data_IF_601098171701
#
_entry.id   IF_601098171701
#
_cell.length_a   1.000
_cell.length_b   1.000
_cell.length_c   1.000
_cell.angle_alpha   90.00
_cell.angle_beta   90.00
_cell.angle_gamma   90.00
#
_symmetry.space_group_name_H-M   'P 1'
#
loop_
_entity.id
_entity.type
_entity.pdbx_description
1 polymer ?
#
# COMPACT_ATOMS: atom_id res chain seq x y z
N UNK A 1 -5.51 -54.24 22.53
CA UNK A 1 -5.99 -53.17 23.71
C UNK A 1 -4.96 -52.23 23.90
N UNK A 2 -5.30 -51.21 23.60
CA UNK A 2 -5.09 -49.67 23.93
C UNK A 2 -3.47 -49.23 23.60
N UNK A 3 -3.39 -48.45 23.24
CA UNK A 3 -2.47 -47.31 23.39
C UNK A 3 -1.96 -46.60 24.63
N UNK A 4 -0.55 -45.97 24.78
CA UNK A 4 -0.39 -44.67 23.89
C UNK A 4 1.10 -44.23 22.97
N UNK A 5 0.45 -44.09 21.94
CA UNK A 5 1.80 -43.37 21.31
C UNK A 5 1.72 -41.51 21.36
N UNK A 6 2.37 -41.32 22.57
CA UNK A 6 2.72 -39.58 22.75
C UNK A 6 3.01 -39.13 21.25
N UNK A 7 1.91 -38.18 21.15
CA UNK A 7 1.77 -37.34 19.83
C UNK A 7 2.26 -36.27 20.52
N UNK A 8 3.83 -35.89 20.50
CA UNK A 8 4.04 -34.33 20.45
C UNK A 8 3.82 -33.32 19.79
N UNK A 9 2.31 -32.82 19.67
CA UNK A 9 1.60 -31.70 19.36
C UNK A 9 2.89 -30.66 19.11
N UNK A 10 3.81 -30.67 18.56
CA UNK A 10 4.56 -29.18 17.55
C UNK A 10 3.58 -28.21 17.25
N UNK A 11 2.92 -27.66 17.79
CA UNK A 11 1.63 -26.39 17.33
C UNK A 11 2.72 -25.44 17.07
N UNK A 12 2.66 -25.05 15.64
CA UNK A 12 3.56 -24.08 15.08
C UNK A 12 3.07 -22.90 16.05
N UNK A 13 3.61 -22.32 16.96
CA UNK A 13 3.30 -21.26 16.92
C UNK A 13 3.78 -20.08 15.95
N UNK A 14 3.06 -19.44 15.31
CA UNK A 14 3.39 -18.33 14.17
C UNK A 14 3.97 -17.24 15.29
N UNK A 15 5.54 -17.13 15.27
CA UNK A 15 5.72 -16.46 15.71
C UNK A 15 5.82 -15.03 15.90
N UNK A 16 5.45 -14.83 17.55
CA UNK A 16 5.54 -13.48 18.06
C UNK A 16 6.65 -13.10 17.82
N UNK A 17 7.02 -11.97 17.09
CA UNK A 17 8.67 -11.09 17.28
C UNK A 17 8.86 -10.96 18.51
N UNK A 18 9.87 -11.43 19.34
CA UNK A 18 10.11 -11.50 20.87
C UNK A 18 10.18 -9.85 21.32
N UNK A 19 10.76 -8.84 20.03
CA UNK A 19 10.60 -7.44 21.05
C UNK A 19 8.97 -6.98 19.92
N UNK A 20 8.30 -6.47 20.39
CA UNK A 20 7.35 -5.67 19.63
C UNK A 20 7.76 -4.43 19.26
N UNK A 21 8.71 -3.46 19.80
CA UNK A 21 9.77 -2.99 19.61
C UNK A 21 10.48 -2.55 18.21
N UNK A 22 10.41 -1.89 17.68
CA UNK A 22 11.84 -1.52 16.89
C UNK A 22 12.83 -1.09 17.26
N UNK A 23 14.12 -0.83 17.09
CA UNK A 23 14.98 -0.39 18.02
C UNK A 23 15.56 0.60 16.96
N UNK A 24 15.94 0.76 15.72
CA UNK A 24 15.87 2.19 14.79
C UNK A 24 14.59 2.75 14.32
N UNK A 25 14.49 4.07 14.38
CA UNK A 25 13.91 5.45 14.54
C UNK A 25 13.07 5.85 15.63
N UNK A 26 12.22 6.75 15.25
CA UNK A 26 11.79 7.60 16.18
C UNK A 26 10.61 8.52 15.48
N UNK A 27 9.38 8.43 16.26
CA UNK A 27 8.18 9.24 16.02
C UNK A 27 8.03 10.06 16.46
N UNK A 28 7.12 11.75 16.39
CA UNK A 28 6.14 11.67 17.15
C UNK A 28 4.79 11.45 17.45
N UNK A 29 4.46 11.89 18.61
CA UNK A 29 3.17 11.26 19.00
C UNK A 29 2.14 12.75 18.45
N UNK A 30 2.73 13.60 18.60
CA UNK A 30 1.52 14.19 16.80
C UNK A 30 1.66 14.37 15.74
N UNK A 31 2.26 13.54 15.03
CA UNK A 31 3.05 12.96 13.61
C UNK A 31 1.55 11.47 13.42
N UNK A 32 1.78 11.25 14.39
CA UNK A 32 0.82 9.61 14.29
C UNK A 32 -0.51 10.02 15.27
N UNK A 33 -0.93 10.73 15.87
CA UNK A 33 -2.37 11.55 15.88
C UNK A 33 -2.48 12.02 14.73
N UNK A 34 -1.96 12.91 14.14
CA UNK A 34 -2.65 13.14 12.77
C UNK A 34 -2.58 11.93 11.88
N UNK A 35 -1.51 11.18 11.38
CA UNK A 35 -1.33 10.47 10.21
C UNK A 35 -3.03 9.50 10.74
N UNK A 36 -3.55 9.47 12.26
CA UNK A 36 -4.47 8.58 12.22
C UNK A 36 -5.95 9.22 11.86
N UNK A 37 -5.94 11.04 12.35
CA UNK A 37 -6.88 11.46 11.87
C UNK A 37 -7.48 11.12 10.42
N UNK A 38 -6.02 11.24 9.78
CA UNK A 38 -6.44 11.02 8.13
C UNK A 38 -6.94 9.48 7.84
N UNK A 39 -7.34 8.74 8.49
CA UNK A 39 -8.43 7.07 8.45
C UNK A 39 -9.57 7.54 8.65
N UNK A 40 -10.06 7.42 7.19
CA UNK A 40 -11.50 7.12 7.26
C UNK A 40 -11.82 5.76 7.33
N UNK A 41 -13.12 6.19 7.92
CA UNK A 41 -13.85 5.10 8.75
C UNK A 41 -15.19 5.01 7.89
N UNK A 42 -16.36 3.91 8.27
CA UNK A 42 -17.56 3.90 7.82
C UNK A 42 -18.42 4.71 8.73
N UNK A 43 -19.63 4.80 8.75
CA UNK A 43 -20.57 5.59 9.41
C UNK A 43 -20.72 5.24 11.05
N UNK A 44 -20.27 4.08 10.73
CA UNK A 44 -20.41 3.42 12.32
C UNK A 44 -19.15 3.33 12.95
N UNK A 45 -18.37 4.30 12.38
CA UNK A 45 -16.87 4.21 13.11
C UNK A 45 -16.02 2.90 12.99
N UNK A 46 -16.01 1.63 11.80
CA UNK A 46 -15.26 0.45 11.71
C UNK A 46 -14.59 0.92 10.65
N UNK A 47 -13.27 -0.24 10.46
CA UNK A 47 -12.94 -0.42 9.15
C UNK A 47 -13.82 -0.92 7.94
N UNK A 48 -13.86 -0.89 7.05
CA UNK A 48 -14.60 -0.73 6.02
C UNK A 48 -14.24 -2.51 5.53
N UNK A 49 -15.69 -3.54 5.77
CA UNK A 49 -15.39 -4.68 5.52
C UNK A 49 -14.74 -4.84 4.15
N UNK A 50 -13.84 -6.00 4.04
CA UNK A 50 -12.58 -6.37 3.04
C UNK A 50 -11.60 -5.58 3.28
N UNK A 51 -11.62 -4.39 3.64
CA UNK A 51 -10.34 -3.31 3.43
C UNK A 51 -8.95 -4.43 4.81
N UNK A 52 -8.56 -5.13 4.17
CA UNK A 52 -7.94 -5.77 5.32
C UNK A 52 -6.78 -4.93 5.61
N UNK A 53 -5.64 -3.77 4.88
CA UNK A 53 -4.75 -3.12 5.15
C UNK A 53 -4.98 -1.52 4.98
N UNK A 54 -4.75 -1.26 6.01
CA UNK A 54 -5.13 0.40 6.18
C UNK A 54 -4.02 1.06 6.33
N UNK A 55 -3.39 2.35 5.72
CA UNK A 55 -2.21 2.90 6.08
C UNK A 55 -2.64 4.11 5.63
N UNK A 56 -1.90 5.05 6.57
CA UNK A 56 -2.20 6.48 6.57
C UNK A 56 -0.77 7.17 7.41
N UNK A 57 -0.25 8.78 6.50
CA UNK A 57 0.99 8.77 6.79
C UNK A 57 1.07 10.48 7.48
N UNK A 58 1.51 11.14 8.20
CA UNK A 58 2.05 12.25 8.04
C UNK A 58 3.32 12.90 9.33
N UNK A 59 3.68 13.91 8.78
CA UNK A 59 4.94 14.11 9.07
C UNK A 59 5.86 12.98 9.18
N UNK A 60 6.68 12.39 10.14
CA UNK A 60 7.60 10.96 10.01
C UNK A 60 6.50 10.05 10.23
N UNK A 61 5.58 10.26 10.75
CA UNK A 61 4.72 8.64 10.99
C UNK A 61 4.46 8.02 9.78
N UNK A 62 4.42 6.69 9.96
CA UNK A 62 3.31 6.08 9.44
C UNK A 62 2.88 4.82 10.16
N UNK A 63 1.26 5.23 9.92
CA UNK A 63 0.61 4.30 11.07
C UNK A 63 -0.11 3.35 9.84
N UNK A 64 -0.16 1.67 10.33
CA UNK A 64 -0.74 1.11 9.57
C UNK A 64 -1.22 0.02 10.69
N UNK A 65 -2.65 -0.45 10.00
CA UNK A 65 -3.60 -1.71 10.32
C UNK A 65 -3.60 -2.54 9.80
N UNK A 66 -4.19 -3.75 10.28
CA UNK A 66 -4.02 -5.08 9.56
C UNK A 66 -5.01 -6.06 10.39
N UNK A 67 -6.56 -5.67 9.57
CA UNK A 67 -7.33 -6.23 9.89
C UNK A 67 -7.49 -7.86 10.03
N UNK A 68 -8.02 -8.55 10.53
CA UNK A 68 -8.32 -9.94 10.82
C UNK A 68 -9.03 -10.39 10.49
N UNK A 69 -9.56 -11.62 9.92
CA UNK A 69 -11.02 -11.92 9.63
C UNK A 69 -11.85 -12.19 10.88
N UNK A 70 -11.72 -11.53 11.88
CA UNK A 70 -12.47 -12.13 12.92
C UNK A 70 -13.32 -11.12 13.87
N UNK A 71 -13.54 -10.45 13.10
CA UNK A 71 -14.85 -9.01 12.93
C UNK A 71 -14.60 -7.63 12.81
N UNK A 72 -15.68 -6.93 12.76
CA UNK A 72 -15.26 -5.53 12.53
C UNK A 72 -14.27 -4.74 13.45
N UNK A 73 -13.69 -4.17 13.01
CA UNK A 73 -12.37 -3.25 13.77
C UNK A 73 -12.65 -2.08 14.28
N UNK A 74 -12.89 -1.46 15.44
CA UNK A 74 -13.59 -0.19 15.86
C UNK A 74 -12.62 1.10 15.86
N UNK A 75 -12.83 2.13 15.29
CA UNK A 75 -11.50 3.72 15.42
C UNK A 75 -11.07 3.52 16.59
N UNK A 76 -11.89 3.66 17.96
CA UNK A 76 -11.42 3.46 19.47
C UNK A 76 -10.73 2.79 19.86
N UNK A 77 -10.99 0.83 19.26
CA UNK A 77 -9.85 -0.06 19.69
C UNK A 77 -8.46 0.34 18.91
N UNK A 78 -8.34 1.04 17.90
CA UNK A 78 -6.98 1.42 16.69
C UNK A 78 -6.38 2.56 17.79
N UNK A 79 -7.06 3.71 18.13
CA UNK A 79 -7.08 4.51 18.93
C UNK A 79 -5.78 3.83 20.43
N UNK A 80 -6.71 3.14 21.08
CA UNK A 80 -6.57 2.98 22.33
C UNK A 80 -4.92 1.55 22.23
N UNK A 81 -4.79 1.17 20.96
CA UNK A 81 -4.14 0.17 20.40
C UNK A 81 -2.82 0.82 20.29
N UNK A 82 -2.93 2.01 19.64
CA UNK A 82 -1.65 3.39 19.39
C UNK A 82 -1.28 4.02 20.75
N UNK A 83 -2.13 4.43 21.75
CA UNK A 83 -1.40 4.48 23.24
C UNK A 83 -0.35 3.52 23.78
N UNK A 84 -1.08 1.59 23.48
CA UNK A 84 -0.21 0.98 23.65
C UNK A 84 1.35 0.87 23.10
N UNK A 85 1.17 1.39 22.17
CA UNK A 85 2.32 1.18 21.09
C UNK A 85 3.24 2.42 21.99
N UNK A 86 2.46 3.50 22.48
CA UNK A 86 3.52 4.81 22.81
C UNK A 86 4.03 4.52 23.80
N UNK A 87 2.84 3.75 24.69
CA UNK A 87 3.50 3.00 26.21
C UNK A 87 4.67 2.18 26.17
N UNK A 88 4.43 1.27 25.44
CA UNK A 88 5.44 0.04 25.59
C UNK A 88 6.37 0.49 24.45
N UNK A 89 6.71 1.09 23.32
CA UNK A 89 7.83 1.47 22.82
C UNK A 89 8.81 2.86 22.96
N UNK A 90 7.94 3.54 23.91
CA UNK A 90 8.85 4.41 24.25
C UNK A 90 10.10 4.42 24.64
N UNK A 91 11.23 5.38 24.24
CA UNK A 91 10.90 7.19 24.40
C UNK A 91 10.89 6.72 22.32
N UNK A 92 10.83 5.91 21.29
CA UNK A 92 11.36 5.78 20.23
C UNK A 92 9.71 5.69 19.09
N UNK A 93 8.43 5.13 20.21
CA UNK A 93 7.00 4.74 19.70
C UNK A 93 7.08 4.15 18.47
N UNK A 94 7.76 3.68 18.12
CA UNK A 94 8.11 2.73 17.24
C UNK A 94 8.11 1.52 16.97
N UNK A 95 7.20 0.42 16.58
CA UNK A 95 6.93 -1.16 17.41
C UNK A 95 5.58 -1.68 15.97
N UNK A 96 5.12 -2.60 16.29
CA UNK A 96 3.74 -3.31 15.98
C UNK A 96 3.19 -4.58 17.51
N UNK A 97 2.07 -4.04 17.34
CA UNK A 97 1.37 -4.59 18.37
C UNK A 97 0.10 -5.52 17.49
N UNK A 98 -0.08 -6.96 18.20
CA UNK A 98 -0.84 -7.61 17.69
C UNK A 98 -2.53 -7.73 18.91
N UNK A 99 -3.12 -7.65 18.22
CA UNK A 99 -4.49 -7.66 18.79
C UNK A 99 -5.51 -8.41 18.15
N UNK A 100 -6.79 -9.11 18.91
CA UNK A 100 -7.30 -10.25 18.63
C UNK A 100 -7.60 -9.66 17.12
N UNK A 101 -8.23 -9.02 16.84
CA UNK A 101 -9.31 -8.58 15.22
C UNK A 101 -8.12 -7.79 15.09
N UNK A 102 -7.43 -7.83 14.84
CA UNK A 102 -5.95 -6.90 13.69
C UNK A 102 -4.38 -6.67 14.50
N UNK A 103 -3.56 -6.17 13.54
CA UNK A 103 -2.25 -5.77 14.53
C UNK A 103 -2.59 -4.38 14.00
N UNK A 104 -1.58 -3.51 15.14
CA UNK A 104 -1.40 -2.11 14.71
C UNK A 104 0.07 -1.84 14.50
N UNK A 105 1.04 -1.25 13.67
CA UNK A 105 2.29 -1.12 13.44
C UNK A 105 2.15 0.85 13.32
N UNK A 106 2.98 1.20 14.14
CA UNK A 106 3.74 2.30 13.95
C UNK A 106 5.17 2.52 13.52
N UNK A 107 5.63 2.75 12.52
CA UNK A 107 6.80 2.97 11.83
C UNK A 107 7.14 5.00 11.78
N UNK A 108 8.58 4.54 11.30
CA UNK A 108 8.63 5.97 10.86
C UNK A 108 9.46 5.60 9.32
N UNK A 109 8.59 6.24 8.87
CA UNK A 109 8.66 6.89 7.14
C UNK A 109 9.74 7.86 6.96
N UNK A 110 9.91 7.42 6.16
CA UNK A 110 11.45 8.04 4.85
C UNK A 110 10.78 8.91 3.91
N UNK A 111 11.11 10.06 4.10
CA UNK A 111 10.56 11.32 3.12
C UNK A 111 10.14 10.62 1.28
N UNK A 112 10.66 9.81 0.71
CA UNK A 112 11.34 9.41 -0.33
C UNK A 112 9.93 7.51 -0.25
N UNK A 113 9.89 7.48 1.08
CA UNK A 113 8.91 5.76 0.90
C UNK A 113 8.04 6.37 -0.11
N UNK A 114 7.80 5.06 -0.93
CA UNK A 114 6.79 5.47 -2.18
C UNK A 114 5.23 5.13 -1.85
N UNK A 115 4.38 5.84 -1.92
CA UNK A 115 2.80 5.79 -1.69
C UNK A 115 3.00 6.79 -0.44
N UNK A 116 3.38 6.83 0.57
CA UNK A 116 3.51 7.46 1.97
C UNK A 116 4.13 8.19 2.59
N UNK A 117 5.65 8.46 1.90
CA UNK A 117 6.55 9.33 2.39
C UNK A 117 5.73 10.41 2.51
N UNK A 118 6.48 11.41 3.44
CA UNK A 118 6.27 12.72 3.68
C UNK A 118 6.25 13.79 2.46
N UNK A 119 6.87 13.69 1.54
CA UNK A 119 6.88 14.22 -0.08
C UNK A 119 6.32 13.91 -1.02
N UNK A 120 5.68 12.81 -0.90
CA UNK A 120 4.19 12.11 -1.56
C UNK A 120 3.12 13.43 -1.42
N UNK A 121 3.20 13.76 -2.95
CA UNK A 121 1.85 14.81 -3.00
C UNK A 121 0.70 14.32 -3.58
N UNK A 122 -0.09 14.05 -4.04
CA UNK A 122 -1.15 13.46 -4.68
C UNK A 122 -1.20 14.17 -6.32
N UNK A 123 -1.53 13.60 -7.22
CA UNK A 123 -1.63 13.37 -8.59
C UNK A 123 -0.18 14.65 -8.95
N UNK A 124 0.93 14.80 -8.24
CA UNK A 124 2.17 15.22 -8.76
C UNK A 124 3.40 14.33 -9.14
N UNK A 125 3.61 13.75 -10.50
CA UNK A 125 4.61 13.01 -10.70
C UNK A 125 5.90 13.67 -9.98
N UNK A 126 6.54 12.20 -9.77
CA UNK A 126 8.16 12.29 -9.42
C UNK A 126 9.09 11.79 -10.47
N UNK A 127 10.11 12.08 -10.88
CA UNK A 127 10.98 11.53 -11.93
C UNK A 127 11.91 10.65 -11.82
N UNK A 128 12.78 10.35 -12.67
CA UNK A 128 13.82 9.48 -12.35
C UNK A 128 13.81 8.67 -10.86
N UNK A 129 12.53 7.79 -10.90
CA UNK A 129 12.35 6.58 -9.86
C UNK A 129 13.46 5.63 -10.37
N UNK A 130 13.67 4.90 -9.51
CA UNK A 130 14.71 3.92 -9.67
C UNK A 130 13.60 2.86 -10.49
N UNK A 131 14.53 2.02 -11.63
CA UNK A 131 13.58 1.00 -12.63
C UNK A 131 14.56 -0.04 -12.44
N UNK A 132 13.67 -1.45 -12.34
CA UNK A 132 14.62 -2.47 -12.76
C UNK A 132 14.89 -3.28 -13.98
N UNK A 133 14.62 -1.88 -15.09
CA UNK A 133 15.04 -1.98 -16.78
C UNK A 133 15.93 -1.12 -16.54
N UNK A 134 17.03 -1.38 -17.68
CA UNK A 134 18.01 -0.71 -18.17
C UNK A 134 17.85 0.94 -18.65
N UNK A 135 18.16 2.15 -18.25
CA UNK A 135 17.58 3.26 -18.47
C UNK A 135 17.35 3.48 -20.40
N UNK A 136 16.31 3.84 -20.68
CA UNK A 136 16.00 4.29 -22.22
C UNK A 136 14.85 5.21 -22.87
N UNK A 137 14.71 5.45 -23.77
CA UNK A 137 13.58 6.40 -24.21
C UNK A 137 12.03 6.35 -23.71
N UNK A 138 11.24 6.81 -22.72
CA UNK A 138 10.31 5.92 -22.97
C UNK A 138 8.99 7.14 -23.91
N UNK A 139 8.52 6.59 -25.05
CA UNK A 139 7.82 7.01 -25.98
C UNK A 139 6.05 7.02 -25.21
N UNK A 140 5.82 8.72 -24.92
CA UNK A 140 3.95 8.22 -24.44
C UNK A 140 2.98 7.83 -25.01
N UNK A 141 3.12 8.09 -26.70
CA UNK A 141 1.94 7.03 -27.40
C UNK A 141 2.34 5.59 -27.10
N UNK A 142 3.16 5.17 -26.75
CA UNK A 142 3.80 3.62 -26.51
C UNK A 142 2.94 3.34 -25.16
N UNK A 143 3.22 3.96 -23.91
CA UNK A 143 2.05 4.37 -22.41
C UNK A 143 0.90 4.03 -23.05
N UNK A 144 0.38 4.65 -23.79
CA UNK A 144 -1.15 4.66 -24.02
C UNK A 144 -1.80 3.46 -24.71
N UNK A 145 -1.01 2.83 -25.28
CA UNK A 145 -0.84 1.83 -26.38
C UNK A 145 -0.77 0.09 -25.00
N UNK A 146 0.16 0.84 -24.19
CA UNK A 146 0.51 -0.55 -23.05
C UNK A 146 -1.14 -0.22 -22.51
N UNK A 147 -1.27 0.77 -21.67
CA UNK A 147 -2.55 0.58 -20.92
C UNK A 147 -3.75 -0.01 -22.11
N UNK A 148 -4.31 0.64 -22.96
CA UNK A 148 -5.53 -0.20 -24.25
C UNK A 148 -5.11 -1.70 -23.94
N UNK A 149 -4.08 -1.82 -24.15
CA UNK A 149 -3.56 -3.73 -24.06
C UNK A 149 -4.57 -4.53 -22.79
N UNK A 150 -4.68 -3.37 -21.64
CA UNK A 150 -5.16 -4.27 -20.29
C UNK A 150 -6.56 -4.48 -20.38
N UNK A 151 -6.42 -5.61 -20.56
CA UNK A 151 -7.74 -6.37 -20.72
C UNK A 151 -9.06 -6.44 -19.44
N UNK A 152 -10.43 -6.05 -19.84
CA UNK A 152 -11.40 -6.29 -18.96
C UNK A 152 -10.84 -7.90 -18.09
N UNK A 153 -11.61 -8.20 -17.23
CA UNK A 153 -11.87 -9.24 -16.25
C UNK A 153 -13.33 -9.86 -16.25
N UNK A 154 -13.64 -10.70 -17.61
CA UNK A 154 -14.92 -10.94 -17.82
C UNK A 154 -15.54 -11.26 -16.59
N UNK A 155 -14.78 -12.28 -15.68
CA UNK A 155 -15.16 -12.59 -14.47
C UNK A 155 -15.73 -11.72 -13.78
N UNK A 156 -14.72 -10.40 -13.51
CA UNK A 156 -15.15 -9.62 -12.84
C UNK A 156 -16.86 -9.00 -12.78
N UNK A 157 -17.59 -8.96 -11.70
CA UNK A 157 -19.15 -8.85 -12.27
C UNK A 157 -18.89 -7.15 -11.92
N UNK A 158 -17.75 -6.42 -11.28
CA UNK A 158 -18.37 -4.83 -11.48
C UNK A 158 -17.29 -4.65 -13.01
N UNK A 159 -16.59 -5.38 -13.71
CA UNK A 159 -15.74 -5.16 -15.28
C UNK A 159 -14.37 -4.35 -14.91
N UNK A 160 -13.94 -4.84 -14.05
CA UNK A 160 -12.67 -4.56 -13.46
C UNK A 160 -11.48 -4.98 -14.56
N UNK A 161 -10.37 -4.07 -14.47
CA UNK A 161 -9.15 -4.08 -15.25
C UNK A 161 -9.06 -5.53 -14.85
N UNK A 162 -8.04 -6.55 -15.70
CA UNK A 162 -7.38 -8.11 -15.69
C UNK A 162 -6.23 -7.17 -14.82
N UNK A 163 -5.91 -7.88 -13.56
CA UNK A 163 -5.18 -7.93 -12.25
C UNK A 163 -4.97 -8.66 -11.05
N UNK A 164 -3.63 -8.50 -10.66
CA UNK A 164 -3.69 -10.07 -9.37
C UNK A 164 -3.20 -9.04 -8.19
N UNK A 165 -4.21 -9.29 -7.22
CA UNK A 165 -3.47 -8.72 -6.06
C UNK A 165 -3.82 -7.28 -5.61
N UNK A 166 -4.23 -6.27 -6.70
CA UNK A 166 -4.31 -5.04 -6.43
C UNK A 166 -3.26 -4.56 -7.43
N UNK A 167 -2.61 -5.22 -8.40
CA UNK A 167 -1.58 -4.79 -9.43
C UNK A 167 -1.90 -5.46 -10.72
N UNK A 168 -1.60 -4.18 -11.64
CA UNK A 168 -1.31 -4.22 -13.20
C UNK A 168 -0.20 -4.27 -13.62
N UNK A 169 -0.05 -5.10 -14.52
CA UNK A 169 1.04 -4.30 -15.51
C UNK A 169 1.16 -4.89 -16.75
N UNK A 170 1.38 -3.57 -17.58
CA UNK A 170 1.45 -3.78 -19.40
C UNK A 170 2.86 -3.18 -19.89
N UNK A 171 2.77 -3.79 -20.75
CA UNK A 171 4.32 -2.83 -21.46
C UNK A 171 4.10 -3.08 -22.95
N UNK A 172 4.61 -2.30 -23.74
CA UNK A 172 4.44 -2.03 -25.58
C UNK A 172 5.70 -0.80 -25.51
N UNK A 173 6.01 -1.48 -26.52
CA UNK A 173 8.08 -1.34 -27.22
C UNK A 173 8.51 -0.88 -26.14
N UNK A 174 8.18 1.10 -25.88
CA UNK A 174 9.65 1.43 -25.16
C UNK A 174 8.79 2.06 -23.82
N UNK A 175 7.77 1.48 -23.50
CA UNK A 175 6.51 1.79 -22.18
C UNK A 175 6.21 0.45 -21.24
N UNK A 176 6.52 0.53 -20.30
CA UNK A 176 6.51 -0.59 -19.17
C UNK A 176 5.45 0.10 -18.29
N UNK A 177 4.12 0.12 -18.05
CA UNK A 177 3.19 0.35 -17.12
C UNK A 177 2.83 -0.58 -15.69
N UNK A 178 3.13 0.06 -14.59
CA UNK A 178 3.10 -0.82 -13.25
C UNK A 178 2.04 0.23 -12.46
N UNK A 179 1.03 -0.85 -11.84
CA UNK A 179 -0.19 0.04 -11.54
C UNK A 179 -0.12 -0.80 -9.96
N UNK A 180 0.24 -0.28 -8.83
CA UNK A 180 -0.08 -1.21 -7.88
C UNK A 180 -0.98 -0.61 -6.35
N UNK A 181 -1.99 -0.99 -5.55
CA UNK A 181 -2.85 -0.50 -4.46
C UNK A 181 -2.08 -0.39 -2.82
N UNK A 182 -2.02 0.78 -2.62
CA UNK A 182 -1.53 0.51 -1.72
C UNK A 182 -1.99 -0.49 -0.26
N UNK A 183 -2.99 -0.64 -0.73
CA UNK A 183 -4.25 -2.02 0.16
C UNK A 183 -4.63 -3.50 -0.61
N UNK A 184 -3.86 -3.35 -1.61
CA UNK A 184 -3.83 -4.64 -2.30
C UNK A 184 -5.34 -5.26 -2.86
N UNK A 185 -5.98 -4.65 -2.54
CA UNK A 185 -7.40 -4.75 -3.31
C UNK A 185 -7.31 -4.25 -4.95
N UNK A 186 -8.16 -5.08 -5.06
CA UNK A 186 -8.55 -4.26 -6.77
C UNK A 186 -8.56 -3.15 -7.08
N UNK A 187 -8.12 -2.64 -7.85
CA UNK A 187 -7.78 -1.34 -8.54
C UNK A 187 -9.14 -1.05 -9.16
N UNK A 188 -10.06 -0.05 -9.01
CA UNK A 188 -11.31 0.76 -9.92
C UNK A 188 -11.28 1.20 -10.65
N UNK A 189 -9.46 1.87 -11.07
CA UNK A 189 -9.79 2.60 -12.03
C UNK A 189 -9.88 1.96 -13.91
N UNK A 190 -10.47 2.27 -14.49
CA UNK A 190 -10.33 1.82 -16.10
C UNK A 190 -9.46 2.91 -16.69
N UNK A 191 -9.45 2.26 -17.58
CA UNK A 191 -8.48 2.50 -19.17
C UNK A 191 -8.43 3.92 -18.97
N UNK A 192 -9.31 4.87 -18.94
CA UNK A 192 -9.23 6.24 -18.99
C UNK A 192 -8.62 6.97 -18.35
N UNK A 193 -9.05 6.59 -16.61
CA UNK A 193 -8.37 7.25 -15.66
C UNK A 193 -6.63 6.86 -15.88
N UNK A 194 -6.64 5.75 -16.00
CA UNK A 194 -4.98 5.04 -15.92
C UNK A 194 -4.25 6.25 -17.11
N UNK A 195 -4.67 6.04 -18.16
CA UNK A 195 -4.72 7.21 -19.09
C UNK A 195 -3.85 8.40 -18.76
N UNK A 196 -4.87 9.26 -17.98
CA UNK A 196 -4.86 10.38 -17.64
C UNK A 196 -3.91 10.61 -16.61
N UNK A 197 -3.55 9.28 -15.68
CA UNK A 197 -2.49 9.08 -14.27
C UNK A 197 -0.97 8.90 -15.52
N UNK A 198 -0.91 7.75 -16.78
CA UNK A 198 0.13 7.96 -17.33
C UNK A 198 0.74 9.53 -18.31
N UNK A 199 -0.58 10.35 -18.57
CA UNK A 199 -0.12 11.78 -18.87
C UNK A 199 0.25 12.76 -18.55
N UNK A 200 0.05 12.63 -16.92
CA UNK A 200 0.55 13.09 -16.26
C UNK A 200 1.99 12.82 -15.80
N UNK A 201 2.28 11.80 -15.87
CA UNK A 201 3.86 11.49 -15.92
C UNK A 201 4.82 11.97 -16.75
N UNK A 202 3.84 11.15 -18.35
CA UNK A 202 5.01 11.82 -19.40
C UNK A 202 4.79 12.96 -19.93
N UNK A 203 3.92 13.82 -18.93
CA UNK A 203 3.91 15.49 -19.70
C UNK A 203 5.41 16.28 -18.41
N UNK A 204 5.01 15.97 -17.52
CA UNK A 204 6.30 16.14 -16.48
C UNK A 204 7.57 15.70 -16.40
N UNK A 205 7.74 14.32 -16.89
CA UNK A 205 8.73 13.52 -16.54
C UNK A 205 9.68 13.38 -18.09
N UNK A 206 8.57 13.69 -19.31
CA UNK A 206 8.71 13.71 -20.59
C UNK A 206 9.28 12.06 -20.92
N UNK A 207 10.21 11.93 -20.99
CA UNK A 207 10.77 10.70 -22.24
C UNK A 207 11.63 9.79 -20.79
N UNK A 208 11.53 10.36 -19.48
CA UNK A 208 12.08 9.42 -18.08
C UNK A 208 11.18 8.85 -17.61
N UNK A 209 11.63 7.47 -16.83
CA UNK A 209 10.52 6.95 -15.84
C UNK A 209 10.58 8.04 -14.55
N UNK A 210 9.01 7.65 -14.33
CA UNK A 210 8.47 7.96 -12.95
C UNK A 210 7.60 7.63 -12.71
N UNK A 211 6.60 8.63 -11.77
CA UNK A 211 5.82 7.71 -10.87
C UNK A 211 4.56 8.93 -10.50
N UNK A 212 3.22 8.56 -10.74
CA UNK A 212 2.36 8.99 -9.33
C UNK A 212 0.99 8.45 -8.78
N UNK A 213 1.18 9.14 -7.55
CA UNK A 213 0.77 8.33 -6.56
C UNK A 213 -1.00 9.24 -6.57
N UNK A 214 -2.67 8.31 -6.61
CA UNK A 214 -3.79 9.02 -6.24
C UNK A 214 -4.03 8.39 -5.12
N UNK A 215 -5.16 9.50 -5.06
CA UNK A 215 -5.80 9.39 -3.72
C UNK A 215 -6.93 8.58 -4.05
N UNK A 216 -7.39 7.39 -2.97
CA UNK A 216 -8.22 6.21 -4.36
C UNK A 216 -7.78 5.54 -5.36
N UNK A 217 -8.62 4.87 -6.02
CA UNK A 217 -8.32 4.23 -7.55
C UNK A 217 -8.40 2.50 -6.66
N UNK A 218 -8.22 2.06 -5.95
CA UNK A 218 -8.34 0.53 -5.36
C UNK A 218 -9.82 0.57 -4.77
N UNK A 219 -10.61 -0.74 -4.33
CA UNK A 219 -11.29 -0.53 -3.13
C UNK A 219 -11.11 -0.58 -1.34
N UNK A 220 -11.63 0.09 -0.87
CA UNK A 220 -11.27 0.70 0.19
C UNK A 220 -11.08 2.12 0.49
N UNK A 221 -11.59 2.25 1.99
CA UNK A 221 -12.21 4.12 2.19
C UNK A 221 -10.80 4.79 2.34
N UNK A 222 -9.25 4.10 2.41
CA UNK A 222 -8.19 4.49 2.88
C UNK A 222 -6.93 4.04 1.18
N UNK A 223 -7.50 3.46 0.93
CA UNK A 223 -6.82 3.25 -0.74
C UNK A 223 -6.15 4.46 -1.39
N UNK A 224 -4.85 4.11 -1.68
CA UNK A 224 -3.78 4.89 -2.59
C UNK A 224 -3.37 4.23 -3.64
N UNK A 225 -3.51 4.58 -4.69
CA UNK A 225 -3.19 4.02 -6.04
C UNK A 225 -1.69 4.41 -6.92
N UNK A 226 -1.20 3.94 -6.36
CA UNK A 226 0.30 4.36 -7.37
C UNK A 226 0.59 3.82 -8.85
N UNK A 227 0.92 4.34 -9.58
CA UNK A 227 1.40 4.54 -11.06
C UNK A 227 2.84 4.92 -11.46
N UNK A 228 3.58 3.66 -11.85
CA UNK A 228 4.89 3.88 -12.04
C UNK A 228 4.82 3.62 -13.72
N UNK A 229 5.88 4.03 -14.47
CA UNK A 229 6.06 3.94 -15.74
C UNK A 229 7.86 4.16 -15.93
N UNK A 230 8.00 2.79 -16.58
CA UNK A 230 9.77 2.53 -16.83
C UNK A 230 9.71 2.27 -18.50
N UNK A 231 11.13 2.94 -18.74
CA UNK A 231 11.42 2.19 -20.11
C UNK A 231 11.17 0.48 -20.22
N UNK A 232 10.37 0.10 -21.42
CA UNK A 232 10.78 -1.28 -21.50
C UNK A 232 11.91 -2.21 -22.08
N UNK A 233 12.72 -2.12 -21.38
CA UNK A 233 14.20 -2.54 -21.75
C UNK A 233 14.37 -3.93 -21.37
N UNK A 234 15.63 -4.50 -21.05
CA UNK A 234 16.51 -5.70 -20.25
C UNK A 234 16.44 -5.47 -18.91
N UNK A 235 15.93 -6.27 -17.94
CA UNK A 235 16.14 -6.30 -16.43
C UNK A 235 17.71 -6.23 -16.41
N UNK A 236 18.14 -4.80 -15.54
CA UNK A 236 19.48 -4.97 -14.52
C UNK A 236 19.84 -5.93 -14.05
#
# INVERSE_FOLDING_TARGET
>A
MSIPFLLAYSSLCLGQQPNPCFPNGQVSDYDCYQAFALMNFTTDNTILAGEKRIATASGGCLLEVLSKDTGATQRFQIYDAMLDVEKRCSPAMVGSLPYPSFIVTMSQIQPDTPVFGSNTKFDVPSCNIISPFSPGIISPPDCLKAIDSIRINKASPQKLLAQSRGEISASFKSCSVYIKSSNQLDITLNQDKLKKMSSLITGKCKQQSGSVVKQFGSFGLNSRTQMQIYFNGKRL
#
